data_IF_621613925043
#
_entry.id   IF_621613925043
#
_cell.length_a   1.000
_cell.length_b   1.000
_cell.length_c   1.000
_cell.angle_alpha   90.00
_cell.angle_beta   90.00
_cell.angle_gamma   90.00
#
_symmetry.space_group_name_H-M   'P 1'
#
loop_
_entity.id
_entity.type
_entity.pdbx_description
1 polymer ?
#
# COMPACT_ATOMS: atom_id res chain seq x y z
N UNK A 1 7.80 -13.36 27.36
CA UNK A 1 8.19 -13.18 25.95
C UNK A 1 7.78 -11.94 24.34
N UNK A 2 7.21 -10.91 25.17
CA UNK A 2 6.41 -10.16 24.25
C UNK A 2 7.97 -8.82 23.76
N UNK A 3 8.50 -9.19 24.40
CA UNK A 3 9.78 -8.32 22.99
C UNK A 3 10.54 -9.05 21.77
N UNK A 4 10.27 -10.22 21.65
CA UNK A 4 11.30 -10.40 20.45
C UNK A 4 10.91 -10.33 19.44
N UNK A 5 8.97 -10.21 19.20
CA UNK A 5 8.03 -9.96 17.94
C UNK A 5 8.93 -8.42 17.27
N UNK A 6 8.94 -7.69 17.75
CA UNK A 6 8.87 -6.07 17.33
C UNK A 6 10.02 -5.74 16.51
N UNK A 7 11.34 -6.39 17.08
CA UNK A 7 12.52 -6.79 16.81
C UNK A 7 12.68 -6.94 15.35
N UNK A 8 12.16 -8.45 15.19
CA UNK A 8 12.32 -9.54 13.91
C UNK A 8 11.64 -8.88 13.08
N UNK A 9 10.04 -8.63 13.08
CA UNK A 9 9.34 -7.90 12.60
C UNK A 9 9.98 -6.55 11.34
N UNK A 10 10.75 -5.91 11.98
CA UNK A 10 10.92 -4.68 11.61
C UNK A 10 12.23 -4.84 10.90
N UNK A 11 13.04 -5.62 11.21
CA UNK A 11 14.28 -6.06 10.66
C UNK A 11 13.68 -7.03 8.89
N UNK A 12 13.19 -8.07 9.07
CA UNK A 12 12.55 -8.63 8.18
C UNK A 12 11.75 -7.75 6.83
N UNK A 13 10.72 -6.79 7.70
CA UNK A 13 9.80 -5.69 6.59
C UNK A 13 11.16 -4.94 5.96
N UNK A 14 11.88 -4.55 6.82
CA UNK A 14 13.22 -3.15 5.67
C UNK A 14 13.97 -4.48 4.98
N UNK A 15 14.35 -5.56 4.96
CA UNK A 15 14.81 -6.36 4.37
C UNK A 15 13.97 -6.69 3.01
N UNK A 16 12.74 -6.87 3.11
CA UNK A 16 11.68 -7.29 2.34
C UNK A 16 11.36 -5.99 1.46
N UNK A 17 11.66 -4.57 1.91
CA UNK A 17 11.40 -3.19 0.98
C UNK A 17 12.79 -3.37 -0.03
N UNK A 18 13.59 -3.81 0.63
CA UNK A 18 15.11 -3.34 -0.31
C UNK A 18 15.01 -4.71 -1.26
N UNK A 19 14.32 -6.44 -1.51
CA UNK A 19 14.41 -7.19 -1.85
C UNK A 19 13.30 -6.72 -3.02
N UNK A 20 12.16 -6.05 -2.62
CA UNK A 20 11.41 -5.67 -3.74
C UNK A 20 11.76 -4.25 -4.38
N UNK A 21 12.91 -3.33 -4.13
CA UNK A 21 12.96 -1.94 -5.05
C UNK A 21 13.87 -2.71 -5.86
N UNK A 22 15.09 -3.74 -5.58
CA UNK A 22 15.73 -4.65 -6.28
C UNK A 22 15.22 -5.49 -7.36
N UNK A 23 14.15 -6.05 -6.94
CA UNK A 23 13.14 -6.90 -8.17
C UNK A 23 12.69 -6.09 -9.14
N UNK A 24 11.81 -5.10 -8.36
CA UNK A 24 11.10 -3.91 -9.18
C UNK A 24 12.37 -3.52 -10.29
N UNK A 25 13.57 -3.16 -9.96
CA UNK A 25 14.55 -2.74 -10.73
C UNK A 25 15.14 -3.33 -12.11
N UNK A 26 14.86 -5.01 -11.77
CA UNK A 26 15.37 -6.14 -12.26
C UNK A 26 13.92 -6.05 -13.54
N UNK A 27 12.90 -5.91 -12.75
CA UNK A 27 11.47 -6.22 -13.59
C UNK A 27 11.26 -4.57 -14.71
N UNK A 28 12.02 -3.87 -14.16
CA UNK A 28 11.67 -2.42 -15.26
C UNK A 28 12.33 -2.76 -16.45
N UNK A 29 13.52 -3.57 -16.59
CA UNK A 29 14.39 -3.76 -18.09
C UNK A 29 13.43 -4.01 -18.85
N UNK A 30 12.30 -5.19 -18.52
CA UNK A 30 11.50 -6.38 -19.19
C UNK A 30 10.30 -4.85 -19.39
N UNK A 31 9.97 -3.27 -19.10
CA UNK A 31 8.86 -3.00 -19.43
C UNK A 31 8.99 -2.62 -20.97
N UNK A 32 8.07 -2.96 -21.76
CA UNK A 32 8.01 -3.06 -22.93
C UNK A 32 7.32 -1.57 -23.44
N UNK A 33 6.57 -0.98 -22.71
CA UNK A 33 6.17 0.43 -23.28
C UNK A 33 6.04 1.74 -21.88
N UNK A 34 6.05 2.82 -22.51
CA UNK A 34 5.86 3.86 -22.26
C UNK A 34 5.07 4.23 -20.64
N UNK A 35 4.14 3.01 -20.43
CA UNK A 35 3.33 3.65 -19.40
C UNK A 35 3.66 2.25 -18.47
N UNK A 36 3.94 1.06 -18.89
CA UNK A 36 4.77 0.53 -17.98
C UNK A 36 5.84 1.00 -17.06
N UNK A 37 6.95 1.89 -17.58
CA UNK A 37 7.85 2.75 -17.11
C UNK A 37 7.53 3.86 -16.16
N UNK A 38 6.26 4.56 -16.60
CA UNK A 38 5.82 5.47 -15.60
C UNK A 38 4.95 4.98 -14.49
N UNK A 39 4.52 3.54 -14.68
CA UNK A 39 4.17 2.36 -13.12
C UNK A 39 4.83 2.11 -12.88
N UNK A 40 5.98 1.68 -13.19
CA UNK A 40 7.07 1.44 -11.83
C UNK A 40 7.68 2.63 -11.34
N UNK A 41 7.59 3.72 -12.05
CA UNK A 41 8.36 4.93 -11.60
C UNK A 41 7.08 5.01 -10.40
N UNK A 42 5.59 5.70 -10.34
CA UNK A 42 5.38 5.60 -9.52
C UNK A 42 5.01 4.00 -8.25
N UNK A 43 5.17 3.06 -8.70
CA UNK A 43 5.47 1.85 -7.68
C UNK A 43 6.57 2.27 -7.05
N UNK A 44 7.95 2.56 -7.51
CA UNK A 44 8.60 3.09 -6.39
C UNK A 44 8.60 3.81 -5.25
N UNK A 45 8.17 4.93 -6.48
CA UNK A 45 7.14 6.19 -5.03
C UNK A 45 6.60 5.82 -4.03
N UNK A 46 5.36 4.70 -4.08
CA UNK A 46 4.82 3.95 -3.24
C UNK A 46 5.15 3.28 -2.16
N UNK A 47 6.27 2.21 -2.85
CA UNK A 47 6.94 1.28 -1.85
C UNK A 47 7.79 2.57 -0.82
N UNK A 48 8.34 3.70 -1.50
CA UNK A 48 9.35 4.20 -0.72
C UNK A 48 8.86 5.13 0.37
N UNK A 49 7.47 5.71 0.37
CA UNK A 49 6.67 6.45 0.60
C UNK A 49 5.74 5.35 1.65
N UNK A 50 5.59 4.45 1.56
CA UNK A 50 4.88 3.29 1.78
C UNK A 50 5.90 2.65 3.25
N UNK A 51 7.26 3.12 2.78
CA UNK A 51 8.30 2.51 3.76
C UNK A 51 8.58 3.53 4.99
N UNK A 52 8.39 4.44 4.32
CA UNK A 52 8.54 5.72 5.61
C UNK A 52 7.07 5.96 6.01
N UNK A 53 6.00 5.79 5.84
CA UNK A 53 4.79 5.80 6.62
C UNK A 53 4.86 4.70 7.79
N UNK A 54 5.30 3.34 7.22
CA UNK A 54 5.37 2.26 8.32
C UNK A 54 6.66 2.49 9.33
N UNK A 55 7.09 3.62 9.00
CA UNK A 55 7.51 4.18 10.39
C UNK A 55 6.66 4.28 11.31
N UNK A 56 5.47 5.49 11.23
CA UNK A 56 4.61 5.57 12.18
C UNK A 56 3.77 4.04 12.40
N UNK A 57 3.82 3.11 11.80
CA UNK A 57 2.84 2.64 12.75
C UNK A 57 4.49 1.51 13.59
N UNK A 58 5.25 1.67 13.45
CA UNK A 58 6.67 1.70 14.30
C UNK A 58 6.00 1.54 15.91
N UNK A 59 5.14 2.71 16.41
CA UNK A 59 4.50 2.75 17.11
C UNK A 59 3.45 1.53 17.51
N UNK A 60 3.14 0.41 17.12
CA UNK A 60 2.03 -0.27 17.14
C UNK A 60 2.66 -1.96 16.64
N UNK A 61 3.70 -2.60 17.07
CA UNK A 61 4.03 -3.51 16.84
C UNK A 61 3.21 -4.46 17.12
N UNK A 62 3.43 -5.83 16.13
CA UNK A 62 2.53 -6.85 15.97
C UNK A 62 2.92 -7.27 17.88
N UNK A 63 1.36 -7.88 18.41
CA UNK A 63 1.47 -8.60 19.44
C UNK A 63 1.01 -9.98 19.10
N UNK A 64 0.32 -9.83 18.29
CA UNK A 64 -0.34 -11.29 18.04
C UNK A 64 0.53 -12.11 16.57
N UNK A 65 0.38 -13.63 16.39
CA UNK A 65 0.68 -14.15 15.27
C UNK A 65 -0.64 -13.68 14.07
N UNK A 66 -1.37 -13.21 14.42
CA UNK A 66 -2.29 -12.13 13.53
C UNK A 66 -1.83 -10.84 12.70
N UNK A 67 -0.66 -10.35 13.69
CA UNK A 67 -0.18 -8.96 13.34
C UNK A 67 0.85 -9.23 12.60
N UNK A 68 1.80 -10.73 12.85
CA UNK A 68 2.51 -11.18 11.75
C UNK A 68 2.09 -11.60 10.45
N UNK A 69 1.04 -12.00 10.85
CA UNK A 69 0.47 -12.39 9.04
C UNK A 69 0.24 -11.14 8.34
N UNK A 70 -0.57 -10.00 9.22
CA UNK A 70 -0.84 -8.82 7.88
C UNK A 70 0.36 -8.32 7.46
N UNK A 71 1.21 -7.91 8.62
CA UNK A 71 2.60 -7.45 7.87
C UNK A 71 3.33 -8.12 6.34
N UNK A 72 3.22 -9.57 7.07
CA UNK A 72 3.84 -10.60 5.43
C UNK A 72 2.73 -10.41 4.55
N UNK A 73 1.30 -10.08 4.51
CA UNK A 73 0.35 -10.10 3.31
C UNK A 73 0.64 -8.86 2.63
N UNK A 74 0.99 -7.53 3.57
CA UNK A 74 1.31 -6.27 3.28
C UNK A 74 2.54 -6.33 2.52
N UNK A 75 3.67 -6.80 2.79
CA UNK A 75 4.86 -7.14 1.79
C UNK A 75 4.59 -7.94 0.59
N UNK A 76 3.48 -8.90 0.71
CA UNK A 76 2.87 -9.72 -0.38
C UNK A 76 2.47 -8.79 -1.45
N UNK A 77 1.55 -8.00 -0.92
CA UNK A 77 1.24 -6.96 -1.66
C UNK A 77 1.25 -6.46 -2.72
N UNK A 78 2.61 -5.54 -1.83
CA UNK A 78 3.59 -4.53 -2.44
C UNK A 78 4.29 -5.63 -3.30
N UNK A 79 4.86 -6.83 -3.23
CA UNK A 79 5.03 -7.45 -4.33
C UNK A 79 3.84 -7.85 -5.73
N UNK A 80 2.99 -7.85 -5.29
CA UNK A 80 1.94 -7.47 -6.11
C UNK A 80 1.80 -6.97 -7.62
N UNK A 81 1.59 -5.66 -6.38
CA UNK A 81 1.68 -4.10 -6.97
C UNK A 81 3.19 -3.82 -7.75
N UNK A 82 4.37 -4.35 -7.38
CA UNK A 82 5.10 -4.85 -8.27
C UNK A 82 4.90 -5.09 -9.69
N UNK A 83 4.68 -6.68 -9.44
CA UNK A 83 4.58 -7.58 -10.43
C UNK A 83 3.45 -7.17 -11.36
N UNK A 84 2.67 -6.43 -11.01
CA UNK A 84 1.54 -5.81 -11.75
C UNK A 84 1.78 -4.46 -12.63
N UNK A 85 2.80 -4.34 -12.43
CA UNK A 85 3.63 -3.10 -13.70
C UNK A 85 3.93 -3.20 -14.85
N UNK A 86 3.88 -4.80 -14.96
CA UNK A 86 4.28 -4.98 -16.69
C UNK A 86 2.94 -5.75 -17.27
N UNK A 87 2.07 -5.63 -16.01
CA UNK A 87 0.50 -6.45 -16.67
C UNK A 87 -0.59 -4.90 -17.01
N UNK A 88 -1.56 -5.54 -18.02
CA UNK A 88 -2.58 -4.46 -17.90
C UNK A 88 -3.31 -3.80 -16.44
N UNK A 89 -3.27 -2.60 -16.98
CA UNK A 89 -3.43 -1.81 -15.90
C UNK A 89 -4.50 -2.15 -14.82
N UNK A 90 -5.76 -3.08 -14.92
CA UNK A 90 -6.73 -3.56 -14.19
C UNK A 90 -5.94 -4.36 -13.49
N UNK A 91 -4.78 -4.95 -13.29
CA UNK A 91 -4.39 -5.70 -12.50
C UNK A 91 -3.31 -5.11 -11.45
N UNK A 92 -2.77 -3.54 -11.97
CA UNK A 92 -2.47 -2.67 -11.47
C UNK A 92 -3.14 -2.23 -10.50
N UNK A 93 -4.34 -1.84 -10.67
CA UNK A 93 -5.36 -1.30 -9.95
C UNK A 93 -5.97 -2.58 -8.84
N UNK A 94 -5.84 -3.62 -9.60
CA UNK A 94 -6.25 -4.84 -8.33
C UNK A 94 -5.59 -5.38 -7.33
N UNK A 95 -3.97 -4.71 -7.39
CA UNK A 95 -3.26 -5.16 -6.93
C UNK A 95 -2.67 -3.97 -5.58
N UNK A 96 -3.36 -2.90 -6.07
CA UNK A 96 -3.15 -1.20 -5.33
C UNK A 96 -4.50 -1.27 -4.02
N UNK A 97 -5.53 -2.14 -5.00
CA UNK A 97 -7.21 -2.56 -4.12
C UNK A 97 -6.78 -3.67 -2.85
N UNK A 98 -5.71 -4.45 -2.95
CA UNK A 98 -5.76 -5.51 -2.01
C UNK A 98 -4.89 -5.45 -1.21
N UNK A 99 -3.59 -4.00 -1.35
CA UNK A 99 -2.82 -3.39 -0.58
C UNK A 99 -3.57 -2.41 0.65
N UNK A 100 -4.42 -1.53 0.17
CA UNK A 100 -5.33 -0.95 0.77
C UNK A 100 -6.23 -1.77 1.98
N UNK A 101 -6.53 -2.76 1.17
CA UNK A 101 -7.39 -3.25 2.06
C UNK A 101 -6.55 -4.21 3.02
N UNK A 102 -5.81 -4.60 2.83
CA UNK A 102 -4.52 -5.27 3.96
C UNK A 102 -4.48 -3.85 4.42
N UNK A 103 -3.66 -2.92 4.70
CA UNK A 103 -3.72 -1.69 5.34
C UNK A 103 -4.80 -1.39 6.67
N UNK A 104 -6.49 -1.38 5.63
CA UNK A 104 -7.26 -1.32 6.68
C UNK A 104 -7.15 -2.17 7.92
N UNK A 105 -7.32 -3.45 7.72
CA UNK A 105 -6.87 -4.98 7.95
C UNK A 105 -5.83 -4.48 9.31
N UNK A 106 -4.55 -4.08 8.72
CA UNK A 106 -3.29 -3.92 10.21
C UNK A 106 -3.88 -2.97 11.10
N UNK A 107 -4.73 -1.43 10.29
CA UNK A 107 -5.05 -0.48 11.27
C UNK A 107 -5.91 -1.07 12.15
N UNK A 108 -7.26 -1.70 11.99
CA UNK A 108 -8.26 -2.83 12.59
C UNK A 108 -7.78 -3.26 13.89
N UNK A 109 -6.79 -3.90 13.49
CA UNK A 109 -5.66 -4.91 14.12
C UNK A 109 -5.06 -3.89 15.41
N UNK A 110 -4.31 -2.61 15.03
CA UNK A 110 -3.74 -1.86 16.22
C UNK A 110 -4.41 -1.12 16.91
N UNK A 111 -6.25 -0.71 16.16
CA UNK A 111 -7.12 -0.57 17.42
C UNK A 111 -7.57 -1.25 18.39
N UNK A 112 -7.69 -2.62 17.95
CA UNK A 112 -7.96 -3.77 18.56
C UNK A 112 -6.81 -4.55 19.65
N UNK A 113 -5.51 -4.45 19.46
CA UNK A 113 -4.30 -4.93 20.11
C UNK A 113 -4.57 -4.06 21.25
N UNK A 114 -4.08 -2.16 20.75
CA UNK A 114 -4.02 -1.26 21.76
C UNK A 114 -5.01 -0.44 22.23
N UNK A 115 -4.49 -0.25 23.77
CA UNK A 115 -5.60 0.51 24.21
C UNK A 115 -5.01 2.48 24.04
N UNK A 116 -5.25 2.72 22.98
CA UNK A 116 -5.21 3.82 22.31
C UNK A 116 -5.92 5.25 22.87
N UNK A 117 -5.16 5.80 23.02
CA UNK A 117 -5.85 7.43 23.63
C UNK A 117 -6.89 8.13 22.69
N UNK A 118 -8.29 8.32 23.28
CA UNK A 118 -9.22 8.58 22.29
C UNK A 118 -8.91 9.59 21.19
N UNK A 119 -7.67 10.72 20.81
CA UNK A 119 -7.33 11.33 20.05
C UNK A 119 -6.39 10.05 18.99
N UNK A 120 -5.73 9.25 19.26
CA UNK A 120 -4.96 7.98 18.65
C UNK A 120 -6.08 7.28 17.77
N UNK A 121 -6.98 6.91 18.72
CA UNK A 121 -8.38 6.17 18.08
C UNK A 121 -8.93 6.78 17.10
N UNK A 122 -9.04 7.93 17.11
CA UNK A 122 -10.32 8.84 16.16
C UNK A 122 -9.27 8.95 14.62
N UNK A 123 -8.00 9.52 14.68
CA UNK A 123 -6.82 9.39 13.88
C UNK A 123 -6.77 8.34 13.08
N UNK A 124 -6.86 6.96 13.57
CA UNK A 124 -6.62 5.88 13.03
C UNK A 124 -7.57 4.95 12.48
N UNK A 125 -8.94 5.84 13.05
CA UNK A 125 -10.56 5.06 12.23
C UNK A 125 -10.64 5.96 10.71
N UNK A 126 -10.49 7.01 11.42
CA UNK A 126 -9.90 7.95 10.28
C UNK A 126 -9.59 7.47 8.42
N UNK A 127 -8.41 7.20 9.27
CA UNK A 127 -7.41 6.36 8.23
C UNK A 127 -7.50 4.92 7.40
N UNK A 128 -7.81 4.41 8.72
CA UNK A 128 -9.11 2.89 8.08
C UNK A 128 -9.96 3.40 7.15
N UNK A 129 -10.76 4.37 7.51
CA UNK A 129 -11.53 5.03 6.56
C UNK A 129 -11.07 5.07 5.21
N UNK A 130 -10.05 5.91 4.67
CA UNK A 130 -9.67 6.49 3.61
C UNK A 130 -9.24 5.20 2.71
N UNK A 131 -8.32 4.26 3.87
CA UNK A 131 -8.14 3.09 3.01
C UNK A 131 -9.20 1.91 2.42
N UNK A 132 -10.33 1.90 3.12
CA UNK A 132 -11.40 1.48 2.37
C UNK A 132 -11.97 1.93 1.24
N UNK A 133 -11.90 3.94 1.25
CA UNK A 133 -12.36 4.54 0.49
C UNK A 133 -11.55 4.34 -0.90
N UNK A 134 -10.74 4.54 -0.62
CA UNK A 134 -9.19 4.17 -1.53
C UNK A 134 -9.34 3.06 -2.45
N UNK A 135 -9.66 1.59 -1.57
CA UNK A 135 -9.70 0.46 -2.43
C UNK A 135 -11.09 0.49 -2.99
N UNK A 136 -12.44 0.73 -2.28
CA UNK A 136 -13.47 0.80 -3.26
C UNK A 136 -13.04 1.39 -4.13
N UNK A 137 -12.63 2.94 -4.39
CA UNK A 137 -12.18 3.69 -5.66
C UNK A 137 -11.70 2.71 -6.92
N UNK A 138 -10.53 2.03 -6.69
CA UNK A 138 -10.06 1.34 -7.40
C UNK A 138 -11.08 0.06 -8.12
N UNK A 139 -11.72 -0.92 -7.08
CA UNK A 139 -12.79 -1.50 -7.85
C UNK A 139 -13.97 -1.21 -8.20
N UNK A 140 -14.09 0.16 -7.81
CA UNK A 140 -15.12 0.61 -8.95
C UNK A 140 -14.77 1.44 -10.53
N UNK A 141 -13.39 1.63 -10.44
CA UNK A 141 -13.05 1.93 -11.94
C UNK A 141 -12.07 0.92 -12.39
N UNK A 142 -11.97 -0.23 -11.67
CA UNK A 142 -11.95 -1.21 -12.79
C UNK A 142 -13.38 -2.07 -13.63
N UNK A 143 -14.53 -1.70 -12.18
CA UNK A 143 -16.05 -2.28 -13.03
C UNK A 143 -16.14 -1.68 -14.23
N UNK A 144 -16.08 -0.30 -13.89
CA UNK A 144 -16.36 0.89 -14.94
C UNK A 144 -15.82 0.82 -16.21
N UNK A 145 -14.27 0.29 -16.49
CA UNK A 145 -13.44 0.39 -17.04
C UNK A 145 -14.13 -0.70 -18.18
N UNK A 146 -14.41 -2.32 -17.35
CA UNK A 146 -14.52 -3.47 -17.67
C UNK A 146 -16.00 -3.50 -18.39
N UNK A 147 -17.03 -2.17 -17.86
CA UNK A 147 -18.18 -2.18 -17.80
C UNK A 147 -18.70 -1.25 -19.66
N UNK A 148 -18.24 -0.30 -19.44
CA UNK A 148 -18.11 0.95 -19.74
C UNK A 148 -16.76 1.20 -21.21
N UNK A 149 -16.14 0.56 -20.67
CA UNK A 149 -14.65 0.81 -21.85
C UNK A 149 -13.90 2.13 -20.94
N UNK A 150 -13.81 2.21 -20.11
CA UNK A 150 -13.54 4.04 -19.64
C UNK A 150 -11.83 3.86 -19.64
N UNK A 151 -11.54 4.78 -19.97
CA UNK A 151 -9.94 5.18 -20.53
C UNK A 151 -9.19 4.61 -19.03
N UNK A 152 -8.70 4.09 -19.13
CA UNK A 152 -7.73 3.51 -18.12
C UNK A 152 -6.66 4.78 -17.41
N UNK A 153 -6.05 5.67 -18.58
CA UNK A 153 -5.63 6.82 -18.54
C UNK A 153 -5.94 7.67 -16.99
N UNK A 154 -7.39 8.47 -17.95
CA UNK A 154 -7.94 9.00 -16.87
C UNK A 154 -8.35 8.30 -15.20
N UNK A 155 -8.05 7.30 -14.76
CA UNK A 155 -8.30 6.69 -13.53
C UNK A 155 -6.83 6.50 -12.83
N UNK A 156 -5.25 6.23 -13.70
CA UNK A 156 -4.04 7.22 -13.35
C UNK A 156 -3.88 8.40 -12.85
N UNK A 157 -4.30 9.09 -13.77
CA UNK A 157 -4.06 10.89 -13.91
C UNK A 157 -4.96 10.79 -12.09
N UNK A 158 -6.43 10.90 -12.35
CA UNK A 158 -6.80 10.69 -11.28
C UNK A 158 -6.30 10.54 -9.82
N UNK A 159 -5.60 9.43 -9.86
CA UNK A 159 -5.05 8.38 -9.00
C UNK A 159 -4.02 8.84 -7.96
N UNK A 160 -3.12 9.94 -9.27
CA UNK A 160 -1.81 10.34 -9.19
C UNK A 160 -2.02 11.81 -8.17
N UNK A 161 -2.97 12.55 -8.68
CA UNK A 161 -3.89 13.43 -8.28
C UNK A 161 -4.06 13.38 -7.14
N UNK A 162 -5.15 12.87 -6.42
CA UNK A 162 -5.98 12.47 -5.03
C UNK A 162 -4.27 11.63 -4.46
N UNK A 163 -3.12 10.89 -4.92
CA UNK A 163 -2.19 10.68 -3.78
C UNK A 163 -1.75 12.22 -3.68
N UNK A 164 -1.24 12.77 -4.59
CA UNK A 164 -0.20 14.20 -4.69
C UNK A 164 -1.16 15.04 -3.38
N UNK A 165 -2.65 14.78 -3.36
CA UNK A 165 -3.35 16.05 -2.55
C UNK A 165 -3.26 15.52 -1.41
N UNK A 166 -3.59 14.49 -1.11
CA UNK A 166 -3.01 13.24 -0.09
C UNK A 166 -1.67 13.78 1.02
N UNK A 167 -0.74 13.75 -0.33
CA UNK A 167 0.69 14.13 0.73
C UNK A 167 1.00 15.39 1.05
N UNK A 168 0.48 16.39 -0.03
CA UNK A 168 0.12 18.03 0.75
C UNK A 168 -0.17 18.17 1.80
N UNK A 169 -1.15 17.31 2.22
CA UNK A 169 -2.36 17.77 2.84
C UNK A 169 -1.85 17.20 4.58
N UNK A 170 -0.74 16.17 4.57
CA UNK A 170 -0.52 15.56 5.63
C UNK A 170 0.79 16.23 6.09
N UNK A 171 0.89 17.68 4.90
CA UNK A 171 2.52 18.24 5.56
C UNK A 171 3.98 17.79 5.27
N UNK A 172 3.96 16.57 4.30
CA UNK A 172 4.70 15.60 3.68
C UNK A 172 5.73 16.76 2.42
N UNK A 173 5.51 17.42 1.95
CA UNK A 173 6.09 17.98 0.99
C UNK A 173 6.44 19.99 1.16
#
# INVERSE_FOLDING_TARGET
MEKHYGGASRNFVNLMFSVLLVIGLLEWVDAGSMLQYVLFLFTFVLIIAYWRDRKHIRHYPPKSTAGLLVDVLAVFALFLVVRSALLPLGFYFAALAILRAIDALGISRAISEYVLKNADASHLKLQRSLYFLEASIYVLFEGLTFQYGFPYVVGLTALILVWLFGRVSEGVV
#
